data_IF_456953527209
#
_entry.id   IF_456953527209
#
_cell.length_a   1.000
_cell.length_b   1.000
_cell.length_c   1.000
_cell.angle_alpha   90.00
_cell.angle_beta   90.00
_cell.angle_gamma   90.00
#
_symmetry.space_group_name_H-M   'P 1'
#
loop_
_entity.id
_entity.type
_entity.pdbx_description
1 polymer ?
#
# COMPACT_ATOMS: atom_id res chain seq x y z
N UNK A 1 21.64 -7.69 -1.10
CA UNK A 1 21.55 -6.83 0.27
C UNK A 1 19.99 -6.84 0.69
N UNK A 2 20.10 -7.62 2.24
CA UNK A 2 18.92 -7.57 2.27
C UNK A 2 18.44 -7.07 3.75
N UNK A 3 17.82 -6.21 3.56
CA UNK A 3 17.08 -4.89 4.45
C UNK A 3 17.08 -5.73 5.54
N UNK A 4 17.18 -5.96 6.61
CA UNK A 4 17.01 -6.85 7.75
C UNK A 4 15.75 -5.65 7.98
N UNK A 5 14.25 -6.19 7.82
CA UNK A 5 13.17 -6.38 8.49
C UNK A 5 13.56 -5.84 10.50
N UNK A 6 13.45 -4.97 10.76
CA UNK A 6 13.18 -4.21 12.18
C UNK A 6 11.89 -4.80 12.30
N UNK A 7 10.61 -4.88 11.72
CA UNK A 7 9.34 -4.82 12.64
C UNK A 7 8.96 -6.25 12.19
N UNK A 8 8.16 -7.30 13.02
CA UNK A 8 7.34 -7.93 13.42
C UNK A 8 6.13 -8.14 12.13
N UNK A 9 5.62 -7.31 11.77
CA UNK A 9 4.57 -6.94 10.92
C UNK A 9 4.50 -6.26 10.08
N UNK A 10 3.25 -6.12 8.65
CA UNK A 10 2.96 -4.62 7.61
C UNK A 10 2.44 -4.05 8.68
N UNK A 11 1.49 -3.99 9.62
CA UNK A 11 0.69 -2.87 10.02
C UNK A 11 1.71 -2.20 10.87
N UNK A 12 2.27 -2.82 11.75
CA UNK A 12 2.94 -2.11 12.80
C UNK A 12 4.10 -1.36 12.51
N UNK A 13 5.16 -1.58 10.76
CA UNK A 13 5.71 -0.73 10.37
C UNK A 13 5.06 0.16 9.80
N UNK A 14 3.67 0.51 9.55
CA UNK A 14 3.18 1.76 8.92
C UNK A 14 2.58 2.40 10.08
N UNK A 15 2.23 1.91 10.95
CA UNK A 15 1.69 2.49 12.55
C UNK A 15 2.87 3.14 12.82
N UNK A 16 4.14 2.08 12.81
CA UNK A 16 5.11 3.27 13.44
C UNK A 16 5.83 4.45 12.77
N UNK A 17 5.73 4.25 11.16
CA UNK A 17 5.79 5.44 10.51
C UNK A 17 4.73 6.99 10.71
N UNK A 18 3.49 6.19 11.32
CA UNK A 18 2.02 7.17 11.43
C UNK A 18 1.53 7.29 9.75
N UNK A 19 1.52 6.20 9.42
CA UNK A 19 1.07 5.84 7.65
C UNK A 19 -0.25 5.02 8.13
N UNK A 20 -1.03 4.85 9.07
CA UNK A 20 -2.06 4.59 9.42
C UNK A 20 -3.10 5.86 10.16
N UNK A 21 -4.05 5.95 9.07
CA UNK A 21 -5.68 7.34 9.50
C UNK A 21 -6.30 6.17 10.25
N UNK A 22 -6.84 5.22 9.21
CA UNK A 22 -7.96 4.70 9.54
C UNK A 22 -7.97 3.00 9.17
N UNK A 23 -8.83 1.95 9.53
CA UNK A 23 -8.72 0.79 9.87
C UNK A 23 -9.84 -0.18 9.72
N UNK A 24 -10.46 -0.73 9.19
CA UNK A 24 -12.03 -0.88 8.98
C UNK A 24 -11.86 -2.53 10.15
N UNK A 25 -10.67 -3.34 10.12
CA UNK A 25 -10.55 -4.49 10.63
C UNK A 25 -9.16 -5.12 10.91
N UNK A 26 -8.22 -4.38 11.72
CA UNK A 26 -6.85 -4.55 12.64
C UNK A 26 -6.63 -5.84 12.12
N UNK A 27 -7.38 -6.66 13.01
CA UNK A 27 -6.71 -8.19 13.54
C UNK A 27 -7.31 -9.14 12.78
N UNK A 28 -8.23 -9.06 11.46
CA UNK A 28 -8.38 -9.76 10.30
C UNK A 28 -6.65 -9.09 9.38
N UNK A 29 -6.66 -8.39 9.05
CA UNK A 29 -5.40 -8.04 8.85
C UNK A 29 -4.08 -8.09 9.44
N UNK A 30 -4.04 -8.04 10.84
CA UNK A 30 -2.91 -8.66 11.11
C UNK A 30 -2.72 -10.38 11.03
N UNK A 31 -4.02 -10.61 11.01
CA UNK A 31 -3.94 -12.40 11.12
C UNK A 31 -2.67 -13.31 10.09
N UNK A 32 -2.53 -14.29 10.05
CA UNK A 32 -1.87 -15.18 9.04
C UNK A 32 -2.18 -14.92 7.92
N UNK A 33 -1.65 -14.14 6.85
CA UNK A 33 -2.36 -14.25 5.66
C UNK A 33 -1.76 -15.42 4.42
N UNK A 34 -2.26 -15.52 3.35
CA UNK A 34 -2.16 -16.48 2.46
C UNK A 34 -0.15 -16.52 2.29
N UNK A 35 0.19 -18.17 1.63
CA UNK A 35 1.28 -17.96 1.58
C UNK A 35 1.68 -17.08 0.49
N UNK A 36 2.84 -16.30 0.38
CA UNK A 36 2.95 -15.34 -0.65
C UNK A 36 2.48 -13.63 -0.57
N UNK A 37 1.69 -13.77 0.77
CA UNK A 37 1.02 -12.28 0.72
C UNK A 37 -0.35 -11.87 0.05
N UNK A 38 -0.66 -10.67 0.48
CA UNK A 38 -2.49 -10.60 0.19
C UNK A 38 -1.92 -9.85 -1.15
N UNK A 39 -2.90 -9.70 -1.83
CA UNK A 39 -3.44 -9.20 -3.07
C UNK A 39 -4.29 -7.75 -2.73
N UNK A 40 -3.62 -6.16 -2.90
CA UNK A 40 -4.22 -5.01 -2.49
C UNK A 40 -4.48 -4.25 -3.73
N UNK A 41 -5.05 -3.57 -3.70
CA UNK A 41 -5.61 -2.39 -4.64
C UNK A 41 -4.96 -0.97 -4.26
N UNK A 42 -4.77 0.15 -4.82
CA UNK A 42 -4.38 1.40 -4.30
C UNK A 42 -4.79 2.24 -5.63
N UNK A 43 -6.24 3.12 -5.45
CA UNK A 43 -6.89 3.71 -6.26
C UNK A 43 -6.07 5.18 -6.74
N UNK A 44 -5.36 5.99 -7.42
CA UNK A 44 -5.42 7.09 -8.04
C UNK A 44 -5.83 7.72 -8.57
N UNK A 45 -6.28 8.89 -9.13
CA UNK A 45 -6.91 9.70 -10.18
C UNK A 45 -5.68 10.80 -10.88
N UNK A 46 -5.66 10.30 -11.92
CA UNK A 46 -4.49 10.92 -12.72
C UNK A 46 -5.29 12.53 -13.60
N UNK A 47 -5.43 13.06 -12.56
CA UNK A 47 -6.08 14.25 -12.39
C UNK A 47 -5.01 15.87 -13.05
N UNK A 48 -3.52 15.14 -12.66
CA UNK A 48 -2.64 15.57 -13.79
C UNK A 48 -2.02 14.95 -14.62
N UNK A 49 -0.97 15.46 -15.41
CA UNK A 49 0.12 15.07 -15.99
C UNK A 49 1.25 14.02 -15.38
N UNK A 50 1.35 14.54 -14.02
CA UNK A 50 1.82 14.04 -13.38
C UNK A 50 1.47 13.73 -11.92
N UNK A 51 2.56 12.97 -11.14
CA UNK A 51 2.31 12.45 -9.55
C UNK A 51 2.74 13.50 -8.88
N UNK A 52 2.38 13.84 -7.88
CA UNK A 52 2.92 14.65 -6.54
C UNK A 52 3.35 14.19 -5.35
N UNK A 53 3.97 14.50 -4.72
CA UNK A 53 4.16 13.99 -2.93
C UNK A 53 2.70 13.64 -2.27
N UNK A 54 1.80 14.69 -2.51
CA UNK A 54 -0.05 14.21 -2.49
C UNK A 54 -0.30 12.79 -2.94
N UNK A 55 0.27 12.09 -3.71
CA UNK A 55 0.01 10.51 -4.17
C UNK A 55 0.77 9.34 -3.37
N UNK A 56 0.59 9.94 -1.92
CA UNK A 56 1.94 9.46 -0.77
C UNK A 56 1.52 7.58 -1.02
N UNK A 57 0.21 7.34 -0.91
CA UNK A 57 -0.52 6.19 -1.12
C UNK A 57 0.01 5.17 -1.62
N UNK A 58 0.52 5.35 -2.92
CA UNK A 58 0.97 4.90 -4.15
C UNK A 58 2.36 4.09 -3.75
N UNK A 59 2.63 5.01 -3.42
CA UNK A 59 4.48 4.81 -2.33
C UNK A 59 4.09 3.92 -1.07
N UNK A 60 3.11 4.05 -0.37
CA UNK A 60 3.12 2.86 0.69
C UNK A 60 2.51 1.69 0.64
N UNK A 61 1.80 1.60 -0.89
CA UNK A 61 1.82 0.45 -1.55
C UNK A 61 3.11 -0.23 -1.89
N UNK A 62 4.24 0.16 -2.16
CA UNK A 62 5.07 -0.43 -1.94
C UNK A 62 6.26 -1.03 -0.70
N UNK A 63 5.91 -0.47 0.12
CA UNK A 63 6.13 -1.31 1.78
C UNK A 63 5.59 -2.69 2.09
N UNK A 64 3.70 -2.31 1.39
CA UNK A 64 3.11 -3.49 1.59
C UNK A 64 3.94 -4.91 0.59
N UNK A 65 4.44 -4.42 -0.62
CA UNK A 65 5.12 -5.20 -0.98
C UNK A 65 6.38 -5.48 -0.91
N UNK A 66 7.24 -4.38 0.14
CA UNK A 66 7.96 -5.25 0.64
C UNK A 66 8.32 -6.39 1.97
N UNK A 67 6.95 -6.73 2.09
CA UNK A 67 6.37 -7.49 3.25
C UNK A 67 5.62 -9.24 2.69
N UNK A 68 5.78 -8.66 1.28
CA UNK A 68 5.49 -9.84 0.43
C UNK A 68 4.08 -9.79 -0.60
N UNK A 69 3.17 -8.95 -0.10
CA UNK A 69 2.09 -8.62 -0.71
C UNK A 69 2.57 -8.02 -2.42
N UNK A 70 1.24 -7.64 -2.72
CA UNK A 70 1.08 -7.89 -4.42
C UNK A 70 0.56 -6.49 -4.25
N UNK A 71 0.74 -5.37 -4.66
CA UNK A 71 0.15 -4.48 -4.75
C UNK A 71 -0.61 -3.96 -6.60
N UNK A 72 -1.70 -3.77 -6.25
CA UNK A 72 -1.85 -2.82 -7.58
C UNK A 72 -2.47 -1.90 -7.69
N UNK A 73 -1.90 -1.01 -8.53
CA UNK A 73 -2.01 0.33 -8.68
C UNK A 73 -2.76 0.76 -9.87
N UNK A 74 -3.96 1.32 -9.72
CA UNK A 74 -5.45 1.39 -10.32
C UNK A 74 -5.38 2.77 -10.75
N UNK A 75 -5.09 3.55 -11.71
CA UNK A 75 -5.49 4.48 -12.10
C UNK A 75 -7.16 4.65 -12.38
N UNK A 76 -7.84 5.50 -11.44
CA UNK A 76 -9.54 5.59 -11.45
C UNK A 76 -9.67 6.81 -11.92
N UNK A 77 -9.74 6.79 -13.06
CA UNK A 77 -10.14 8.08 -13.96
C UNK A 77 -11.01 7.74 -15.39
N UNK A 78 -12.22 8.93 -15.77
CA UNK A 78 -12.82 8.41 -16.96
C UNK A 78 -12.47 9.29 -18.04
N UNK A 79 -10.94 9.67 -18.19
CA UNK A 79 -10.48 10.01 -19.14
C UNK A 79 -10.71 9.52 -20.24
N UNK A 80 -12.23 10.17 -21.32
CA UNK A 80 -12.27 9.30 -22.68
C UNK A 80 -11.86 10.51 -23.81
N UNK A 81 -11.13 11.35 -23.48
CA UNK A 81 -10.55 11.84 -24.56
C UNK A 81 -9.63 12.27 -24.95
N UNK A 82 -9.02 10.95 -25.41
CA UNK A 82 -8.02 10.46 -26.74
C UNK A 82 -8.13 9.68 -27.84
#
# INVERSE_FOLDING_TARGET
MAITRPFYGHIEELEWRGLVSDCTDREALTSPGPKGGRDLYCGFDPTADSLTLGTWSVAGARRFQQFGHKPIILPVGNRLDR
#
